data_IF_544215971908
#
_entry.id   IF_544215971908
#
_cell.length_a   1.000
_cell.length_b   1.000
_cell.length_c   1.000
_cell.angle_alpha   90.00
_cell.angle_beta   90.00
_cell.angle_gamma   90.00
#
_symmetry.space_group_name_H-M   'P 1'
#
loop_
_entity.id
_entity.type
_entity.pdbx_description
1 polymer ?
#
# COMPACT_ATOMS: atom_id res chain seq x y z
N UNK A 1 24.04 -2.95 -11.14
CA UNK A 1 23.47 -2.69 -9.99
C UNK A 1 22.03 -2.52 -9.83
N UNK A 2 21.12 -3.28 -8.90
CA UNK A 2 19.63 -3.22 -8.69
C UNK A 2 19.47 -2.64 -7.50
N UNK A 3 18.18 -1.67 -8.07
CA UNK A 3 17.20 -1.62 -6.66
C UNK A 3 16.10 -2.39 -6.44
N UNK A 4 15.72 -2.82 -5.15
CA UNK A 4 15.14 -3.53 -4.89
C UNK A 4 13.38 -3.00 -4.55
N UNK A 5 12.45 -3.72 -5.31
CA UNK A 5 11.52 -3.13 -5.30
C UNK A 5 10.14 -3.86 -4.37
N UNK A 6 10.10 -3.44 -3.21
CA UNK A 6 9.21 -4.46 -2.20
C UNK A 6 7.40 -4.47 -2.52
N UNK A 7 7.13 -3.67 -2.96
CA UNK A 7 5.59 -3.45 -3.41
C UNK A 7 4.79 -4.35 -4.09
N UNK A 8 3.65 -4.39 -3.66
CA UNK A 8 3.14 -5.96 -4.40
C UNK A 8 2.70 -5.33 -5.29
N UNK A 9 2.04 -5.85 -6.93
CA UNK A 9 1.27 -6.13 -7.81
C UNK A 9 1.32 -4.64 -8.92
N UNK A 10 0.43 -3.70 -9.27
CA UNK A 10 0.72 -3.00 -10.41
C UNK A 10 1.65 -2.04 -9.69
N UNK A 11 1.37 -1.25 -8.68
CA UNK A 11 2.45 -0.36 -8.07
C UNK A 11 3.80 -1.41 -8.05
N UNK A 12 4.25 -2.06 -7.67
CA UNK A 12 5.69 -2.63 -8.10
C UNK A 12 5.94 -1.95 -8.79
N UNK A 13 5.25 -2.99 -10.29
CA UNK A 13 5.62 -2.74 -11.79
C UNK A 13 5.44 -1.09 -11.85
N UNK A 14 4.92 -0.20 -11.87
CA UNK A 14 4.95 0.91 -11.74
C UNK A 14 6.07 1.30 -11.22
N UNK A 15 6.40 1.38 -9.98
CA UNK A 15 7.86 2.08 -9.45
C UNK A 15 8.71 1.48 -10.45
N UNK A 16 9.10 0.19 -10.43
CA UNK A 16 10.10 -0.74 -10.99
C UNK A 16 10.27 0.17 -12.88
N UNK A 17 8.94 0.28 -13.35
CA UNK A 17 9.06 1.42 -14.94
C UNK A 17 9.81 2.44 -14.75
N UNK A 18 9.64 2.92 -13.69
CA UNK A 18 9.77 4.42 -13.17
C UNK A 18 11.43 4.55 -12.96
N UNK A 19 12.24 3.66 -12.25
CA UNK A 19 13.41 3.70 -11.59
C UNK A 19 14.03 3.31 -13.29
N UNK A 20 13.34 2.29 -13.86
CA UNK A 20 14.20 1.70 -15.34
C UNK A 20 14.35 3.09 -16.10
N UNK A 21 13.34 3.73 -16.30
CA UNK A 21 13.08 5.18 -17.33
C UNK A 21 13.97 6.14 -16.75
N UNK A 22 15.07 6.24 -15.25
CA UNK A 22 15.76 6.72 -14.24
C UNK A 22 17.26 6.12 -14.40
N UNK A 23 16.87 5.15 -15.17
CA UNK A 23 18.35 4.14 -15.27
C UNK A 23 19.36 3.40 -14.51
N UNK A 24 18.17 3.01 -13.76
CA UNK A 24 18.43 1.66 -12.56
C UNK A 24 17.53 0.62 -12.97
N UNK A 25 18.66 -0.66 -12.89
CA UNK A 25 18.20 -1.95 -12.77
C UNK A 25 17.21 -1.88 -11.56
N UNK A 26 16.10 -2.73 -12.04
CA UNK A 26 15.73 -3.28 -10.31
C UNK A 26 14.90 -4.94 -10.91
N UNK A 27 15.10 -5.19 -9.18
CA UNK A 27 14.38 -6.27 -8.92
C UNK A 27 13.28 -5.74 -7.65
N UNK A 28 11.97 -6.98 -8.89
CA UNK A 28 11.05 -6.84 -8.43
C UNK A 28 10.61 -8.05 -7.69
N UNK A 29 10.32 -7.69 -6.26
CA UNK A 29 10.08 -9.15 -5.11
C UNK A 29 9.31 -8.59 -3.93
N UNK A 30 7.66 -8.59 -4.39
CA UNK A 30 6.97 -8.23 -3.13
C UNK A 30 6.84 -8.54 -1.77
N UNK A 31 7.11 -7.98 -0.86
CA UNK A 31 7.28 -8.74 0.51
C UNK A 31 5.93 -9.04 0.65
N UNK A 32 5.14 -8.37 0.42
CA UNK A 32 3.42 -8.63 0.83
C UNK A 32 3.04 -9.49 -0.73
N UNK A 33 1.88 -10.75 -0.51
CA UNK A 33 1.47 -11.16 -1.48
C UNK A 33 -0.29 -10.57 -0.77
N UNK A 34 -0.71 -10.19 -2.36
CA UNK A 34 -1.93 -10.00 -1.61
C UNK A 34 -3.16 -11.28 -2.27
N UNK A 35 -4.00 -11.30 -1.51
CA UNK A 35 -5.45 -12.24 -1.32
C UNK A 35 -6.68 -11.59 -1.06
N UNK A 36 -6.98 -11.98 -2.61
CA UNK A 36 -9.10 -11.60 -2.44
C UNK A 36 -9.40 -12.65 -1.37
N UNK A 37 -10.45 -11.59 -0.43
CA UNK A 37 -11.44 -12.77 0.09
C UNK A 37 -12.73 -12.57 -0.84
N UNK A 38 -13.11 -14.14 -0.27
CA UNK A 38 -14.53 -14.13 -0.97
C UNK A 38 -15.40 -12.96 -0.64
N UNK A 39 -16.66 -11.99 -1.13
CA UNK A 39 -17.04 -11.34 -0.83
C UNK A 39 -18.61 -11.84 -0.55
N UNK A 40 -19.05 -11.66 0.60
CA UNK A 40 -20.48 -12.38 0.83
C UNK A 40 -21.39 -11.38 1.18
N UNK A 41 -21.84 -11.52 0.11
CA UNK A 41 -23.44 -10.61 -0.13
C UNK A 41 -24.29 -10.48 0.63
N UNK A 42 -24.74 -9.31 1.33
CA UNK A 42 -25.59 -9.61 1.99
C UNK A 42 -26.80 -8.93 1.76
N UNK A 43 -27.15 -8.62 0.87
CA UNK A 43 -28.21 -8.23 0.31
C UNK A 43 -28.95 -6.89 0.73
N UNK A 44 -27.78 -6.22 1.18
CA UNK A 44 -28.25 -4.84 2.35
C UNK A 44 -28.51 -3.75 1.21
N UNK A 45 -29.30 -2.79 1.43
CA UNK A 45 -29.47 -1.59 0.81
C UNK A 45 -28.26 -0.48 1.26
N UNK A 46 -27.41 -0.13 0.59
CA UNK A 46 -26.57 0.30 0.67
C UNK A 46 -26.52 2.23 0.07
N UNK A 47 -26.16 3.73 1.00
CA UNK A 47 -26.43 4.75 0.73
C UNK A 47 -25.45 5.21 -0.01
N UNK A 48 -23.89 4.87 -0.01
CA UNK A 48 -22.66 4.97 -0.03
C UNK A 48 -21.51 3.61 0.36
N UNK A 49 -20.74 3.46 -0.72
CA UNK A 49 -19.32 3.41 -0.88
C UNK A 49 -18.13 3.66 -0.02
N UNK A 50 -17.67 2.89 1.25
CA UNK A 50 -16.58 3.53 1.24
C UNK A 50 -15.09 2.78 1.08
N UNK A 51 -13.82 3.37 0.26
CA UNK A 51 -12.77 2.29 0.31
C UNK A 51 -11.69 3.15 0.53
N UNK A 52 -10.58 2.98 1.47
CA UNK A 52 -9.22 3.06 1.75
C UNK A 52 -8.24 2.71 0.97
N UNK A 53 -7.89 1.39 0.21
CA UNK A 53 -7.20 1.04 -0.59
C UNK A 53 -8.07 0.54 -2.12
N UNK A 54 -7.00 1.12 -3.52
CA UNK A 54 -7.64 0.43 -4.34
C UNK A 54 -7.72 -1.26 -4.54
N UNK A 55 -7.26 -2.27 -3.73
CA UNK A 55 -6.64 -3.10 -3.50
C UNK A 55 -8.14 -3.53 -3.21
N UNK A 56 -8.80 -2.78 -2.23
CA UNK A 56 -10.45 -3.42 -1.95
C UNK A 56 -11.56 -3.60 -3.23
N UNK A 57 -11.17 -2.77 -4.13
CA UNK A 57 -12.07 -2.61 -5.69
C UNK A 57 -11.34 -3.65 -6.20
N UNK A 58 -9.89 -3.70 -6.35
CA UNK A 58 -9.43 -5.11 -7.35
C UNK A 58 -9.87 -6.54 -6.83
N UNK A 59 -10.38 -6.83 -5.36
CA UNK A 59 -10.57 -7.70 -4.77
C UNK A 59 -11.99 -8.32 -5.00
N UNK A 60 -12.71 -7.30 -5.20
CA UNK A 60 -13.96 -7.73 -6.16
C UNK A 60 -14.33 -7.26 -6.99
N UNK A 61 -13.10 -7.32 -7.95
CA UNK A 61 -13.60 -6.74 -9.65
C UNK A 61 -14.54 -7.57 -10.35
N UNK A 62 -14.26 -8.94 -9.97
CA UNK A 62 -14.93 -10.27 -10.90
C UNK A 62 -16.63 -10.36 -10.09
N UNK A 63 -16.99 -9.69 -8.63
CA UNK A 63 -17.60 -10.22 -8.09
C UNK A 63 -18.87 -9.55 -8.42
N UNK A 64 -20.53 -10.22 -8.26
CA UNK A 64 -22.01 -9.69 -9.42
C UNK A 64 -21.90 -8.57 -8.21
N UNK A 65 -21.74 -7.76 -6.95
CA UNK A 65 -21.80 -6.84 -6.31
C UNK A 65 -21.87 -5.75 -6.74
N UNK A 66 -20.31 -5.73 -7.58
CA UNK A 66 -19.76 -4.80 -7.95
C UNK A 66 -20.64 -4.12 -8.86
N UNK A 67 -21.95 -4.44 -9.50
CA UNK A 67 -22.77 -3.69 -10.65
C UNK A 67 -23.85 -3.05 -9.86
N UNK A 68 -24.24 -3.41 -8.60
CA UNK A 68 -24.58 -2.87 -7.59
C UNK A 68 -24.40 -1.42 -6.74
N UNK A 69 -22.93 -1.80 -6.72
CA UNK A 69 -22.66 -0.74 -5.61
C UNK A 69 -21.93 0.43 -6.83
N UNK A 70 -21.07 0.13 -7.97
CA UNK A 70 -21.00 1.40 -8.67
C UNK A 70 -21.73 2.04 -8.93
N UNK A 71 -23.45 1.75 -8.75
CA UNK A 71 -24.33 2.98 -8.89
C UNK A 71 -24.34 4.05 -7.16
N UNK A 72 -23.78 3.19 -6.80
CA UNK A 72 -23.74 4.39 -5.50
C UNK A 72 -22.64 5.26 -5.15
N UNK A 73 -22.85 6.54 -4.40
CA UNK A 73 -21.69 7.29 -4.10
C UNK A 73 -20.67 6.60 -3.21
N UNK A 74 -19.40 6.97 -3.96
CA UNK A 74 -17.67 6.39 -3.47
C UNK A 74 -17.53 7.18 -2.37
N UNK A 75 -16.79 6.99 -1.56
CA UNK A 75 -16.44 8.03 -0.77
C UNK A 75 -14.70 7.14 -0.68
N UNK A 76 -13.33 7.58 -1.48
CA UNK A 76 -12.02 7.24 -1.18
C UNK A 76 -11.40 8.19 -0.17
N UNK A 77 -10.21 7.55 0.20
CA UNK A 77 -9.23 8.18 1.03
C UNK A 77 -8.65 9.09 0.41
N UNK A 78 -7.62 8.90 -0.97
CA UNK A 78 -7.28 9.66 -1.92
C UNK A 78 -6.99 9.40 -3.49
N UNK A 79 -6.58 10.12 -3.81
CA UNK A 79 -6.02 9.63 -5.57
C UNK A 79 -6.49 8.45 -5.72
N UNK A 80 -5.18 7.95 -5.39
CA UNK A 80 -5.28 6.42 -5.98
C UNK A 80 -6.53 5.57 -6.15
N UNK A 81 -6.93 5.78 -5.00
CA UNK A 81 -8.09 4.82 -4.38
C UNK A 81 -9.47 5.59 -5.21
N UNK A 82 -9.70 6.48 -5.63
CA UNK A 82 -10.56 7.30 -6.30
C UNK A 82 -10.16 6.87 -8.05
N UNK A 83 -9.15 7.00 -8.21
CA UNK A 83 -8.58 6.69 -9.74
C UNK A 83 -9.13 4.90 -9.79
N UNK A 84 -8.66 4.52 -9.35
CA UNK A 84 -8.70 2.85 -9.24
C UNK A 84 -11.17 2.56 -8.96
N UNK A 85 -11.60 3.37 -8.16
CA UNK A 85 -12.87 3.35 -8.67
C UNK A 85 -13.26 3.84 -9.68
N UNK A 86 -12.69 4.85 -10.28
CA UNK A 86 -13.18 4.97 -12.29
C UNK A 86 -12.82 4.37 -12.92
N UNK A 87 -11.62 3.17 -12.53
CA UNK A 87 -11.27 2.11 -13.65
C UNK A 87 -12.02 0.87 -13.33
N UNK A 88 -12.98 0.77 -12.15
CA UNK A 88 -14.01 -0.08 -12.05
C UNK A 88 -15.55 0.33 -11.77
N UNK A 89 -15.58 1.73 -12.78
CA UNK A 89 -17.09 1.79 -13.52
C UNK A 89 -17.87 3.07 -12.46
N UNK A 90 -17.58 3.55 -11.57
CA UNK A 90 -17.78 4.44 -10.33
C UNK A 90 -17.60 5.47 -11.04
N UNK A 91 -18.97 6.60 -10.42
CA UNK A 91 -19.39 7.53 -11.27
C UNK A 91 -19.37 8.79 -10.15
N UNK A 92 -19.70 8.43 -8.85
CA UNK A 92 -20.09 9.26 -8.22
C UNK A 92 -19.16 9.20 -7.24
N UNK A 93 -17.72 9.76 -7.49
CA UNK A 93 -16.79 9.44 -6.44
C UNK A 93 -16.24 10.91 -5.29
N UNK A 94 -16.04 10.82 -4.20
CA UNK A 94 -15.52 11.76 -3.76
C UNK A 94 -14.25 11.16 -2.73
N UNK A 95 -13.27 12.18 -3.08
CA UNK A 95 -11.85 11.80 -2.47
C UNK A 95 -11.75 12.55 -1.47
N UNK A 96 -10.94 12.14 -0.27
CA UNK A 96 -10.85 13.43 0.71
C UNK A 96 -9.41 14.01 0.54
N UNK A 97 -8.69 13.48 -0.31
CA UNK A 97 -7.19 14.03 -0.52
C UNK A 97 -6.50 14.05 0.66
N UNK A 98 -7.03 12.92 1.64
CA UNK A 98 -6.03 13.06 2.86
C UNK A 98 -5.93 11.59 3.37
N UNK A 99 -6.01 11.58 4.40
CA UNK A 99 -6.20 10.49 5.66
C UNK A 99 -7.39 9.94 6.05
N UNK A 100 -7.62 8.86 6.77
CA UNK A 100 -9.04 8.23 7.24
C UNK A 100 -9.95 9.15 8.32
N UNK A 101 -9.16 10.35 8.73
CA UNK A 101 -9.71 11.25 9.53
C UNK A 101 -10.58 12.45 8.67
N UNK A 102 -9.72 12.58 7.31
CA UNK A 102 -10.11 13.25 6.40
C UNK A 102 -11.17 12.39 6.08
N UNK A 103 -11.44 11.24 5.58
CA UNK A 103 -12.43 10.87 4.71
C UNK A 103 -13.31 10.80 5.72
N UNK A 104 -13.62 10.82 7.19
CA UNK A 104 -14.73 10.19 7.71
C UNK A 104 -14.71 11.86 8.20
N UNK A 105 -14.29 13.20 8.17
CA UNK A 105 -15.23 14.23 7.83
C UNK A 105 -15.56 14.99 6.65
N UNK A 106 -15.11 14.05 5.95
CA UNK A 106 -15.71 14.01 3.68
C UNK A 106 -17.29 13.42 4.02
N UNK A 107 -16.76 11.98 4.66
CA UNK A 107 -18.68 11.29 4.67
C UNK A 107 -19.60 12.44 5.35
N UNK A 108 -18.96 12.77 6.76
CA UNK A 108 -19.96 13.77 7.33
C UNK A 108 -20.71 14.69 6.68
N UNK A 109 -20.01 15.85 6.24
CA UNK A 109 -20.40 16.76 5.76
C UNK A 109 -21.33 16.72 4.32
N UNK A 110 -20.57 15.45 3.96
CA UNK A 110 -21.48 15.23 2.67
C UNK A 110 -22.65 14.29 2.46
N UNK A 111 -22.99 13.56 3.44
CA UNK A 111 -24.14 13.08 3.49
C UNK A 111 -25.00 13.90 4.76
N UNK A 112 -26.76 14.10 4.04
CA UNK A 112 -27.02 15.09 5.04
C UNK A 112 -28.46 14.07 5.89
N UNK A 113 -28.35 12.60 5.53
CA UNK A 113 -28.80 12.04 6.51
C UNK A 113 -27.93 10.93 6.73
N UNK A 114 -27.94 9.93 7.54
CA UNK A 114 -27.26 9.24 8.60
C UNK A 114 -28.26 7.97 7.73
N UNK A 115 -27.30 7.06 6.48
CA UNK A 115 -27.31 6.10 5.77
C UNK A 115 -26.67 4.74 6.56
N UNK A 116 -26.96 3.91 6.13
CA UNK A 116 -25.97 2.70 5.77
C UNK A 116 -24.70 2.46 4.59
N UNK A 117 -23.61 2.20 5.32
CA UNK A 117 -22.28 2.28 4.37
C UNK A 117 -21.82 1.23 3.85
N UNK A 118 -21.43 0.92 3.07
CA UNK A 118 -20.56 -0.05 2.83
C UNK A 118 -19.45 0.32 2.96
N UNK A 119 -18.68 -0.43 3.54
CA UNK A 119 -17.15 -0.52 3.54
C UNK A 119 -16.03 -1.45 3.14
N UNK A 120 -15.64 -1.23 1.89
CA UNK A 120 -14.51 -2.42 1.34
C UNK A 120 -13.47 -2.37 1.37
N UNK A 121 -13.07 -3.16 2.58
CA UNK A 121 -11.78 -2.84 3.77
C UNK A 121 -10.95 -4.03 3.42
N UNK A 122 -9.49 -3.91 3.95
CA UNK A 122 -8.37 -4.88 3.95
C UNK A 122 -8.57 -5.64 5.02
N UNK A 123 -7.93 -6.43 5.53
CA UNK A 123 -7.96 -7.61 6.97
C UNK A 123 -7.50 -6.70 8.30
N UNK A 124 -6.55 -5.75 7.67
CA UNK A 124 -5.44 -5.02 8.46
C UNK A 124 -6.17 -3.60 8.20
N UNK A 125 -6.48 -3.17 9.22
CA UNK A 125 -6.63 -1.66 9.44
C UNK A 125 -5.89 -0.77 10.14
N UNK A 126 -5.88 0.50 10.02
CA UNK A 126 -4.56 1.91 9.90
C UNK A 126 -5.29 2.56 11.25
N UNK A 127 -6.58 2.39 11.15
CA UNK A 127 -8.08 3.21 12.32
C UNK A 127 -8.97 2.70 12.34
N UNK A 128 -9.79 3.09 12.94
CA UNK A 128 -10.86 2.47 13.54
C UNK A 128 -12.41 3.81 13.07
N UNK A 129 -12.17 3.41 11.35
CA UNK A 129 -13.31 4.25 10.71
C UNK A 129 -14.78 3.93 11.21
N UNK A 130 -14.65 2.62 11.36
CA UNK A 130 -16.38 1.78 11.60
C UNK A 130 -16.59 2.76 13.09
N UNK A 131 -15.80 2.48 14.17
CA UNK A 131 -16.47 3.19 15.37
C UNK A 131 -16.83 4.68 15.18
N UNK A 132 -15.71 5.04 14.43
CA UNK A 132 -15.72 6.74 14.20
C UNK A 132 -16.92 6.99 13.59
N UNK A 133 -17.44 6.52 12.40
CA UNK A 133 -18.71 6.50 12.10
C UNK A 133 -20.00 6.22 12.72
N UNK A 134 -19.98 5.25 13.43
CA UNK A 134 -20.77 4.62 14.18
C UNK A 134 -21.47 5.82 15.19
N UNK A 135 -20.38 6.22 16.35
CA UNK A 135 -20.47 7.56 16.94
C UNK A 135 -21.25 8.58 16.18
N UNK A 136 -21.11 9.00 14.95
CA UNK A 136 -21.49 9.66 14.11
C UNK A 136 -23.36 9.56 14.00
N UNK A 137 -23.79 8.39 14.24
CA UNK A 137 -24.93 7.64 13.49
C UNK A 137 -25.05 7.44 12.45
N UNK A 138 -24.47 6.92 11.35
CA UNK A 138 -24.01 6.03 10.53
C UNK A 138 -24.68 4.53 10.84
N UNK A 139 -24.73 3.74 10.30
CA UNK A 139 -24.77 2.77 10.07
C UNK A 139 -23.39 1.85 9.05
N UNK A 140 -22.82 1.17 9.48
CA UNK A 140 -21.27 0.91 8.77
C UNK A 140 -20.96 -0.50 8.81
N UNK A 141 -21.42 -1.67 7.28
CA UNK A 141 -21.15 -2.89 6.99
C UNK A 141 -19.59 -2.79 6.46
N UNK A 142 -19.21 -3.27 6.83
CA UNK A 142 -17.59 -3.84 6.66
C UNK A 142 -17.38 -5.29 6.25
N UNK A 143 -16.95 -5.28 4.94
CA UNK A 143 -16.68 -6.58 4.20
C UNK A 143 -14.96 -6.52 4.42
N UNK A 144 -14.37 -7.18 4.79
CA UNK A 144 -12.92 -7.89 4.61
C UNK A 144 -12.96 -8.42 3.25
N UNK A 145 -12.67 -7.66 2.21
CA UNK A 145 -12.58 -8.19 0.82
C UNK A 145 -11.17 -8.61 0.05
N UNK A 146 -10.08 -8.30 0.81
CA UNK A 146 -8.48 -8.42 0.64
C UNK A 146 -7.89 -8.55 1.98
N UNK A 147 -6.56 -9.92 1.75
CA UNK A 147 -5.74 -9.99 3.51
C UNK A 147 -4.34 -9.48 1.95
N UNK A 148 -3.25 -9.18 3.05
CA UNK A 148 -1.97 -8.53 2.81
C UNK A 148 -1.15 -9.50 3.61
N UNK A 149 -0.66 -10.81 2.90
CA UNK A 149 0.05 -11.41 4.08
C UNK A 149 1.44 -11.71 3.67
N UNK A 150 2.63 -11.28 4.43
CA UNK A 150 3.79 -11.63 4.48
C UNK A 150 4.60 -12.78 3.22
N UNK A 151 5.07 -12.37 2.53
CA UNK A 151 5.83 -13.57 2.06
C UNK A 151 7.09 -14.58 2.89
N UNK A 152 7.06 -15.70 3.00
CA UNK A 152 7.80 -16.58 4.36
C UNK A 152 9.15 -16.50 3.68
N UNK A 153 9.70 -16.21 2.61
CA UNK A 153 10.79 -16.43 2.05
C UNK A 153 11.01 -15.61 0.63
N UNK A 154 12.03 -15.11 0.47
CA UNK A 154 12.35 -14.00 -0.65
C UNK A 154 12.59 -15.69 -1.72
N UNK A 155 12.26 -14.99 -3.34
CA UNK A 155 12.79 -15.67 -4.29
C UNK A 155 13.64 -15.93 -4.69
N UNK A 156 14.05 -17.46 -5.09
CA UNK A 156 15.71 -17.93 -4.97
C UNK A 156 16.38 -17.07 -5.64
N UNK A 157 15.60 -16.14 -6.98
CA UNK A 157 16.91 -14.65 -7.72
C UNK A 157 16.82 -13.97 -6.83
N UNK A 158 16.10 -13.35 -6.27
CA UNK A 158 16.89 -12.46 -5.36
C UNK A 158 17.79 -12.84 -3.94
N UNK A 159 17.22 -13.96 -3.57
CA UNK A 159 18.37 -14.46 -2.70
C UNK A 159 20.00 -14.91 -3.34
N UNK A 160 19.57 -14.87 -4.58
CA UNK A 160 20.91 -14.98 -5.32
C UNK A 160 21.71 -13.68 -5.34
N UNK A 161 21.10 -12.52 -6.05
CA UNK A 161 21.50 -11.33 -6.41
C UNK A 161 21.56 -10.55 -4.84
N UNK A 162 21.24 -10.79 -4.11
CA UNK A 162 21.78 -10.53 -2.46
C UNK A 162 23.12 -10.56 -2.38
N UNK A 163 23.53 -12.18 -2.41
CA UNK A 163 24.56 -12.95 -2.03
C UNK A 163 25.72 -12.72 -2.90
N UNK A 164 25.07 -11.95 -4.30
CA UNK A 164 25.91 -11.64 -5.55
C UNK A 164 26.43 -10.26 -5.20
N UNK A 165 25.96 -9.76 -4.25
CA UNK A 165 26.11 -8.17 -4.36
C UNK A 165 25.70 -7.25 -5.47
N UNK A 166 24.82 -7.65 -5.49
CA UNK A 166 24.21 -7.15 -7.21
C UNK A 166 23.20 -5.66 -6.71
N UNK A 167 22.62 -6.27 -5.71
CA UNK A 167 21.79 -5.23 -4.72
C UNK A 167 22.51 -4.21 -4.29
N UNK A 168 21.53 -2.62 -4.48
CA UNK A 168 22.47 -1.54 -3.80
C UNK A 168 21.58 -0.91 -2.81
N UNK A 169 20.32 -1.34 -2.82
CA UNK A 169 19.28 -0.11 -2.28
C UNK A 169 18.08 -0.97 -2.61
N UNK A 170 16.89 -0.94 -1.00
CA UNK A 170 15.74 -1.03 -1.20
C UNK A 170 14.88 -0.32 -0.86
N UNK A 171 13.64 -0.26 -1.45
CA UNK A 171 12.64 0.75 -1.69
C UNK A 171 11.47 0.33 -0.56
N UNK A 172 11.12 1.14 0.26
CA UNK A 172 10.46 0.50 1.45
C UNK A 172 8.89 1.40 1.59
N UNK A 173 7.92 0.90 1.32
CA UNK A 173 6.63 1.99 1.24
C UNK A 173 5.69 2.58 2.54
N UNK A 174 6.19 1.02 3.42
CA UNK A 174 5.40 1.11 4.64
C UNK A 174 6.31 0.16 5.83
N UNK A 175 6.04 0.29 7.17
CA UNK A 175 5.86 -0.59 8.48
C UNK A 175 6.25 -2.08 7.98
N UNK A 176 5.00 -2.19 6.81
CA UNK A 176 4.38 -3.46 7.15
C UNK A 176 5.19 -4.63 6.02
N UNK A 177 5.38 -3.64 4.88
CA UNK A 177 6.36 -4.18 3.56
C UNK A 177 7.71 -4.38 4.65
N UNK A 178 8.47 -3.37 5.15
CA UNK A 178 9.61 -3.78 5.71
C UNK A 178 9.91 -4.68 6.56
N UNK A 179 8.74 -5.06 7.54
CA UNK A 179 8.92 -6.02 8.59
C UNK A 179 8.84 -7.69 7.73
N UNK A 180 8.00 -7.60 6.58
CA UNK A 180 7.83 -8.49 5.78
C UNK A 180 9.21 -8.98 5.34
N UNK A 181 9.49 -7.69 3.94
CA UNK A 181 11.19 -7.94 3.55
C UNK A 181 12.10 -8.55 4.75
N UNK A 182 12.26 -7.81 6.04
CA UNK A 182 13.87 -8.59 6.95
C UNK A 182 12.99 -9.29 7.25
N UNK A 183 11.55 -10.13 7.91
CA UNK A 183 11.47 -11.44 7.96
C UNK A 183 11.76 -12.68 6.76
N UNK A 184 11.51 -12.07 5.81
CA UNK A 184 11.62 -13.00 4.60
C UNK A 184 13.06 -12.95 4.15
N UNK A 185 14.45 -11.87 4.57
CA UNK A 185 15.46 -12.27 4.29
C UNK A 185 16.23 -13.22 5.35
N UNK A 186 15.08 -13.14 6.80
CA UNK A 186 15.87 -13.81 7.64
C UNK A 186 15.83 -15.49 7.81
N UNK A 187 14.81 -15.75 7.20
CA UNK A 187 13.87 -16.78 6.44
C UNK A 187 14.96 -17.09 5.79
N UNK A 188 15.39 -16.64 4.29
CA UNK A 188 15.85 -16.74 3.30
C UNK A 188 17.76 -16.60 3.65
N UNK A 189 18.17 -16.54 4.70
CA UNK A 189 19.46 -17.25 4.92
C UNK A 189 20.69 -15.71 4.75
N UNK A 190 19.62 -14.48 4.05
CA UNK A 190 20.57 -13.31 3.61
C UNK A 190 20.33 -12.23 4.80
N UNK A 191 20.14 -12.25 6.06
CA UNK A 191 19.29 -11.62 6.61
C UNK A 191 20.87 -9.93 6.81
N UNK A 192 21.83 -10.50 6.98
CA UNK A 192 22.71 -9.51 7.46
C UNK A 192 23.46 -8.78 6.31
N UNK A 193 23.28 -9.67 4.69
CA UNK A 193 23.67 -8.80 3.75
C UNK A 193 22.42 -7.73 3.59
N UNK A 194 21.54 -8.51 3.85
CA UNK A 194 20.12 -7.26 3.56
C UNK A 194 19.96 -6.04 4.60
N UNK A 195 20.61 -6.38 5.51
CA UNK A 195 20.52 -5.38 6.47
C UNK A 195 21.63 -4.26 6.06
N UNK A 196 22.82 -4.60 5.30
CA UNK A 196 23.81 -3.52 4.80
C UNK A 196 23.57 -2.89 4.09
N UNK A 197 22.29 -3.25 3.39
CA UNK A 197 21.71 -2.56 1.81
C UNK A 197 21.32 -1.17 2.20
N UNK A 198 21.01 -0.15 1.39
CA UNK A 198 20.59 0.95 1.98
C UNK A 198 19.22 1.41 1.46
N UNK A 199 18.53 1.26 2.87
CA UNK A 199 17.05 1.51 2.68
C UNK A 199 16.67 2.46 2.76
N UNK A 200 15.92 2.69 1.64
CA UNK A 200 14.89 3.87 1.13
C UNK A 200 13.60 3.88 2.02
N UNK A 201 12.63 5.11 2.28
CA UNK A 201 11.82 4.67 3.02
C UNK A 201 11.30 6.10 3.12
N UNK A 202 9.70 6.00 2.99
CA UNK A 202 8.73 6.24 2.27
C UNK A 202 8.62 7.57 3.47
N UNK A 203 8.77 7.27 4.89
CA UNK A 203 8.45 8.06 5.93
C UNK A 203 9.41 7.86 6.90
N UNK A 204 9.71 8.54 8.30
CA UNK A 204 10.80 8.28 9.73
C UNK A 204 9.84 7.16 10.37
N UNK A 205 8.71 6.75 9.89
CA UNK A 205 8.02 5.65 10.84
C UNK A 205 8.56 4.30 10.43
N UNK A 206 8.88 4.44 9.17
CA UNK A 206 9.23 3.18 8.10
C UNK A 206 10.68 3.54 8.36
N UNK A 207 11.44 4.28 8.63
CA UNK A 207 13.25 3.89 8.84
C UNK A 207 13.47 3.57 10.39
N UNK A 208 12.58 4.01 11.01
CA UNK A 208 12.51 3.31 12.75
C UNK A 208 12.55 1.95 12.46
N UNK A 209 11.33 1.51 11.82
CA UNK A 209 11.51 -0.11 12.27
C UNK A 209 12.86 -0.61 11.35
N UNK A 210 13.28 -0.32 10.47
CA UNK A 210 14.96 -0.51 10.39
C UNK A 210 15.84 -0.48 10.92
N UNK A 211 15.92 0.45 11.76
CA UNK A 211 16.85 0.97 12.33
C UNK A 211 17.08 0.24 13.66
N UNK A 212 15.51 -0.21 14.30
CA UNK A 212 15.44 -1.50 14.94
C UNK A 212 15.97 -2.61 14.54
N UNK A 213 15.72 -2.98 14.12
CA UNK A 213 16.02 -4.15 13.13
C UNK A 213 17.67 -4.46 13.15
N UNK A 214 18.25 -3.09 13.16
CA UNK A 214 19.84 -3.09 12.93
C UNK A 214 20.48 -2.23 11.54
N UNK A 215 19.69 -1.94 10.71
CA UNK A 215 20.01 -1.44 9.51
C UNK A 215 20.71 -0.04 9.56
N UNK A 216 21.97 -0.24 9.03
CA UNK A 216 22.82 0.82 9.31
C UNK A 216 22.67 2.33 8.08
N UNK A 217 22.40 2.00 7.29
CA UNK A 217 22.55 2.65 5.82
C UNK A 217 20.54 3.00 5.60
N UNK A 218 19.98 3.63 6.49
CA UNK A 218 18.51 4.03 6.48
C UNK A 218 18.26 5.85 5.80
N UNK A 219 17.97 5.56 4.68
CA UNK A 219 17.49 6.99 4.01
C UNK A 219 15.87 7.53 4.08
N UNK A 220 15.49 8.39 4.72
CA UNK A 220 14.36 8.94 4.60
C UNK A 220 13.87 9.81 3.69
N UNK A 221 12.60 9.47 2.51
CA UNK A 221 11.89 10.80 2.12
C UNK A 221 11.64 11.87 2.71
N UNK A 222 12.30 13.26 2.25
CA UNK A 222 11.43 14.56 2.70
C UNK A 222 10.04 14.79 2.75
N UNK A 223 9.22 14.29 1.81
CA UNK A 223 7.76 13.89 1.43
C UNK A 223 7.89 12.66 1.58
N UNK A 224 6.36 11.85 1.94
CA UNK A 224 5.80 10.78 1.79
C UNK A 224 5.01 10.47 0.02
N UNK A 225 6.25 10.78 -0.97
CA UNK A 225 5.99 10.35 -1.97
C UNK A 225 6.92 9.71 -2.74
N UNK A 226 6.43 8.98 -4.41
CA UNK A 226 7.35 8.54 -4.51
C UNK A 226 8.73 9.52 -5.48
N UNK A 227 8.36 10.35 -5.89
CA UNK A 227 9.31 11.61 -6.52
C UNK A 227 10.78 11.52 -5.10
N UNK A 228 10.12 11.97 -4.00
CA UNK A 228 11.04 12.11 -2.87
C UNK A 228 11.90 10.94 -2.49
N UNK A 229 11.39 9.64 -2.61
CA UNK A 229 11.55 8.89 -2.67
C UNK A 229 12.73 8.38 -3.69
N UNK A 230 13.07 9.22 -5.08
CA UNK A 230 13.79 8.31 -5.74
C UNK A 230 15.06 9.51 -5.54
N UNK A 231 14.74 10.70 -5.37
CA UNK A 231 15.75 11.95 -4.44
C UNK A 231 16.58 11.03 -3.30
N UNK A 232 15.85 10.49 -2.56
CA UNK A 232 16.94 9.94 -1.48
C UNK A 232 17.58 8.51 -1.85
N UNK A 233 16.98 7.83 -3.27
CA UNK A 233 17.76 6.79 -3.47
C UNK A 233 18.36 7.49 -4.09
N UNK A 234 18.95 8.33 -5.00
CA UNK A 234 19.84 9.16 -5.67
C UNK A 234 20.92 9.84 -4.66
N UNK A 235 20.35 10.45 -3.85
CA UNK A 235 21.49 10.94 -2.62
C UNK A 235 22.00 9.74 -2.28
N UNK A 236 21.69 8.73 -2.14
CA UNK A 236 22.16 7.42 -1.61
C UNK A 236 23.20 6.55 -2.52
N UNK A 237 22.63 6.66 -3.63
CA UNK A 237 23.86 5.82 -4.66
C UNK A 237 24.77 6.13 -5.57
N UNK A 238 24.28 7.65 -5.82
CA UNK A 238 24.86 8.87 -6.62
C UNK A 238 25.19 9.84 -5.77
N UNK A 239 26.32 10.31 -5.04
CA UNK A 239 26.77 11.53 -4.22
C UNK A 239 27.21 12.12 -4.81
N UNK A 240 26.84 13.34 -4.89
CA UNK A 240 27.25 14.34 -5.49
C UNK A 240 28.61 14.77 -5.39
N UNK A 241 29.67 14.66 -7.15
CA UNK A 241 30.90 14.98 -6.98
C UNK A 241 30.99 16.10 -6.20
N UNK A 242 32.02 16.11 -5.02
CA UNK A 242 32.86 17.05 -4.23
C UNK A 242 33.66 18.44 -4.51
#
# INVERSE_FOLDING_TARGET
MAVFVTRPGPDGAKTAAALRAQGYETLVSPALCFEPQPYQDDETDYDAVIVTSANALRAIADEPVLARLRKLKLFAVGGASAEAARQHGFTRIASAEGDGASLRDLIVRSMKKKGTLCYLAGADLSRDLVGELRERGFTVIKHVTYRMTPVGRLPDEAVASINAQEVEAVLHYSRRSARAFLGAAQSSGVEILALALAHCCISPAVGATLHEAGASRVVVAQTPDEDAMFDALDRTLKPSPR
#
